data_IF_074939616460
#
_entry.id   IF_074939616460
#
_cell.length_a   1.000
_cell.length_b   1.000
_cell.length_c   1.000
_cell.angle_alpha   90.00
_cell.angle_beta   90.00
_cell.angle_gamma   90.00
#
_symmetry.space_group_name_H-M   'P 1'
#
loop_
_entity.id
_entity.type
_entity.pdbx_description
1 polymer ?
#
# COMPACT_ATOMS: atom_id res chain seq x y z
N UNK A 1 54.52 49.05 61.59
CA UNK A 1 55.28 48.11 60.69
C UNK A 1 54.81 46.97 60.59
N UNK A 2 54.35 46.13 59.47
CA UNK A 2 53.86 45.45 58.93
C UNK A 2 52.99 44.18 59.92
N UNK A 3 52.00 44.09 59.95
CA UNK A 3 51.02 42.74 60.22
C UNK A 3 49.62 42.54 60.64
N UNK A 4 49.00 43.44 60.00
CA UNK A 4 47.29 43.45 60.33
C UNK A 4 46.59 43.26 59.18
N UNK A 5 46.53 43.14 57.96
CA UNK A 5 45.54 43.67 56.98
C UNK A 5 45.08 41.45 56.85
N UNK A 6 44.91 41.45 57.28
CA UNK A 6 45.09 38.99 56.75
C UNK A 6 43.98 39.03 57.50
N UNK A 7 43.43 39.31 58.10
CA UNK A 7 42.28 38.85 58.97
C UNK A 7 40.71 39.59 58.39
N UNK A 8 40.63 40.19 57.54
CA UNK A 8 39.18 40.30 56.92
C UNK A 8 38.73 39.88 56.00
N UNK A 9 39.02 39.28 55.72
CA UNK A 9 38.15 38.44 54.40
C UNK A 9 37.55 37.05 54.44
N UNK A 10 36.87 36.90 55.63
CA UNK A 10 36.56 35.19 55.92
C UNK A 10 34.76 36.10 56.58
N UNK A 11 34.02 36.74 55.94
CA UNK A 11 32.52 36.97 56.27
C UNK A 11 31.57 37.05 55.42
N UNK A 12 30.88 36.48 54.90
CA UNK A 12 29.80 36.99 53.84
C UNK A 12 30.22 35.80 52.72
N UNK A 13 29.68 34.14 53.26
CA UNK A 13 29.69 33.19 52.54
C UNK A 13 27.80 32.68 52.43
N UNK A 14 27.05 33.88 51.90
CA UNK A 14 25.70 33.53 52.05
C UNK A 14 25.45 32.30 51.11
N UNK A 15 24.54 31.21 51.86
CA UNK A 15 24.00 30.13 51.32
C UNK A 15 23.02 30.58 50.31
N UNK A 16 23.42 30.31 49.05
CA UNK A 16 22.56 30.14 47.65
C UNK A 16 22.36 29.02 47.65
N UNK A 17 20.91 28.40 48.22
CA UNK A 17 20.77 26.91 47.22
C UNK A 17 19.94 27.28 45.95
N UNK A 18 21.00 26.39 45.05
CA UNK A 18 20.60 26.44 43.97
C UNK A 18 19.26 25.14 43.80
N UNK A 19 18.25 26.18 43.53
CA UNK A 19 16.85 25.67 43.37
C UNK A 19 17.02 24.77 41.61
N UNK A 20 16.83 23.58 42.03
CA UNK A 20 17.00 22.43 40.69
C UNK A 20 15.18 22.30 40.21
N UNK A 21 15.60 23.45 39.71
CA UNK A 21 14.20 22.94 38.88
C UNK A 21 14.29 21.50 38.10
N UNK A 22 13.47 20.81 38.45
CA UNK A 22 13.17 19.40 37.65
C UNK A 22 12.37 19.69 36.55
N UNK A 23 13.15 20.23 35.41
CA UNK A 23 12.64 20.01 34.47
C UNK A 23 11.65 18.42 33.95
N UNK A 24 10.36 18.09 34.01
CA UNK A 24 9.94 17.07 34.17
C UNK A 24 9.53 17.39 32.04
N UNK A 25 10.64 17.32 31.50
CA UNK A 25 10.45 16.93 30.09
C UNK A 25 9.49 15.62 29.76
N UNK A 26 8.17 16.09 29.93
CA UNK A 26 7.23 15.56 29.28
C UNK A 26 7.50 14.51 27.70
N UNK A 27 8.80 14.01 27.24
CA UNK A 27 8.39 13.57 26.35
C UNK A 27 7.22 12.23 26.10
N UNK A 28 6.57 13.11 24.95
CA UNK A 28 4.90 12.66 24.48
C UNK A 28 5.85 11.66 23.72
N UNK A 29 6.03 10.35 23.88
CA UNK A 29 6.17 9.37 22.87
C UNK A 29 4.88 9.21 22.04
N UNK A 30 5.02 10.30 20.94
CA UNK A 30 4.10 10.05 19.92
C UNK A 30 4.80 8.59 19.08
N UNK A 31 3.71 8.20 20.06
CA UNK A 31 3.62 6.41 18.95
C UNK A 31 3.29 6.94 17.64
N UNK A 32 4.32 6.90 17.02
CA UNK A 32 3.63 6.83 15.63
C UNK A 32 3.05 5.20 14.96
N UNK A 33 1.68 5.35 14.96
CA UNK A 33 1.09 4.35 14.88
C UNK A 33 1.02 4.25 13.52
N UNK A 34 2.12 3.38 13.00
CA UNK A 34 2.13 3.01 11.57
C UNK A 34 1.26 1.93 11.67
N UNK A 35 -0.17 1.97 11.70
CA UNK A 35 -1.01 1.24 11.13
C UNK A 35 -0.15 0.02 9.89
N UNK A 36 0.02 -1.36 10.70
CA UNK A 36 0.57 -2.02 9.48
C UNK A 36 -0.75 -2.21 8.87
N UNK A 37 -0.32 -2.60 7.50
CA UNK A 37 -1.58 -3.24 6.68
C UNK A 37 -1.52 -4.33 6.59
N UNK A 38 -2.54 -4.98 6.73
CA UNK A 38 -2.63 -6.89 6.21
C UNK A 38 -2.47 -7.27 4.73
N UNK A 39 -1.84 -7.11 4.53
CA UNK A 39 -1.43 -8.10 2.85
C UNK A 39 -1.91 -9.39 2.76
N UNK A 40 -2.22 -10.25 3.68
CA UNK A 40 -2.36 -11.26 3.60
C UNK A 40 -3.07 -11.93 2.33
N UNK A 41 -2.95 -12.52 1.26
CA UNK A 41 -3.59 -13.33 0.20
C UNK A 41 -4.41 -14.50 0.53
N UNK A 42 -5.48 -14.82 -0.99
CA UNK A 42 -6.20 -15.53 -0.80
C UNK A 42 -5.19 -16.80 -0.71
N UNK A 43 -5.43 -18.32 -0.22
CA UNK A 43 -5.46 -19.61 0.12
C UNK A 43 -5.20 -20.48 -0.86
N UNK A 44 -6.13 -19.70 -1.99
CA UNK A 44 -6.79 -21.18 -3.37
C UNK A 44 -6.49 -19.65 -4.75
N UNK A 45 -6.09 -19.73 -5.51
CA UNK A 45 -5.72 -19.32 -6.80
C UNK A 45 -5.51 -20.17 -8.03
N UNK A 46 -6.62 -20.46 -8.67
CA UNK A 46 -7.14 -21.22 -9.72
C UNK A 46 -6.43 -20.10 -11.36
N UNK A 47 -5.36 -20.36 -11.67
CA UNK A 47 -4.66 -19.03 -12.34
C UNK A 47 -5.63 -19.41 -13.93
N UNK A 48 -6.16 -20.43 -14.69
CA UNK A 48 -6.88 -20.44 -15.52
C UNK A 48 -8.20 -19.82 -15.24
N UNK A 49 -8.88 -19.75 -14.19
CA UNK A 49 -9.95 -19.11 -13.97
C UNK A 49 -10.14 -17.37 -13.83
N UNK A 50 -8.33 -17.33 -13.20
CA UNK A 50 -8.60 -15.89 -13.08
C UNK A 50 -7.78 -15.06 -14.49
N UNK A 51 -7.73 -15.74 -15.30
CA UNK A 51 -7.60 -15.19 -16.78
C UNK A 51 -8.69 -14.74 -17.32
N UNK A 52 -8.39 -13.72 -18.11
CA UNK A 52 -9.29 -12.84 -19.04
C UNK A 52 -9.34 -11.73 -18.73
N UNK A 53 -10.33 -10.87 -19.23
CA UNK A 53 -10.72 -9.56 -18.98
C UNK A 53 -11.22 -8.89 -17.45
N UNK A 54 -10.58 -8.03 -17.16
CA UNK A 54 -10.66 -7.55 -16.25
C UNK A 54 -11.21 -6.16 -15.89
N UNK A 55 -12.13 -4.99 -15.31
CA UNK A 55 -12.07 -4.15 -15.49
C UNK A 55 -11.35 -3.43 -14.04
N UNK A 56 -11.03 -2.24 -14.07
CA UNK A 56 -10.30 -1.28 -13.16
C UNK A 56 -11.06 -0.40 -12.14
N UNK A 57 -12.46 -0.85 -11.31
CA UNK A 57 -13.34 -0.19 -10.52
C UNK A 57 -12.54 0.74 -9.97
N UNK A 58 -11.76 0.72 -8.98
CA UNK A 58 -10.76 1.44 -8.51
C UNK A 58 -9.42 1.04 -8.13
N UNK A 59 -8.80 2.29 -7.54
CA UNK A 59 -7.01 2.39 -7.54
C UNK A 59 -6.55 2.99 -6.61
N UNK A 60 -5.38 2.56 -6.17
CA UNK A 60 -4.60 4.19 -5.63
C UNK A 60 -4.13 4.57 -6.18
N UNK A 61 -4.37 5.99 -6.41
CA UNK A 61 -3.42 6.74 -7.91
C UNK A 61 -1.77 7.13 -7.84
N UNK A 62 -1.26 5.91 -8.92
CA UNK A 62 0.02 6.21 -9.54
C UNK A 62 0.94 6.23 -10.65
N UNK A 63 2.13 7.20 -10.57
CA UNK A 63 2.13 7.75 -11.35
C UNK A 63 2.16 7.21 -13.18
N UNK A 64 2.36 5.99 -13.71
CA UNK A 64 1.66 5.21 -14.66
C UNK A 64 0.11 4.85 -15.61
N UNK A 65 -0.35 5.32 -14.24
CA UNK A 65 -1.81 4.87 -14.32
C UNK A 65 -2.93 6.57 -14.17
N UNK A 66 -2.21 7.12 -13.39
CA UNK A 66 -2.76 8.46 -13.30
C UNK A 66 -3.70 9.49 -14.36
N UNK A 67 -4.81 9.57 -14.24
CA UNK A 67 -5.76 10.38 -15.10
C UNK A 67 -6.06 9.59 -16.11
N UNK A 68 -5.53 8.07 -16.08
CA UNK A 68 -6.79 6.96 -17.25
C UNK A 68 -7.57 6.39 -17.05
N UNK A 69 -8.99 6.79 -17.55
CA UNK A 69 -10.35 5.87 -17.66
C UNK A 69 -10.31 5.09 -18.56
N UNK A 70 -11.34 4.30 -18.63
CA UNK A 70 -11.80 3.03 -19.41
C UNK A 70 -10.49 1.51 -19.09
N UNK A 71 -10.15 1.40 -17.89
CA UNK A 71 -8.54 0.60 -17.82
C UNK A 71 -9.24 -0.38 -17.58
N UNK A 72 -8.74 -1.48 -18.19
CA UNK A 72 -8.62 -2.98 -17.78
C UNK A 72 -7.33 -3.58 -18.20
N UNK A 73 -7.47 -4.40 -17.58
CA UNK A 73 -6.24 -5.96 -17.69
C UNK A 73 -6.64 -7.10 -17.85
N UNK A 74 -6.10 -7.49 -19.55
CA UNK A 74 -6.30 -8.87 -19.67
C UNK A 74 -5.30 -9.97 -19.16
N UNK A 75 -5.54 -10.80 -19.10
CA UNK A 75 -4.38 -12.23 -18.40
C UNK A 75 -4.73 -13.12 -19.51
N UNK A 76 -3.42 -13.73 -19.94
CA UNK A 76 -3.43 -14.81 -20.42
C UNK A 76 -2.60 -15.68 -20.50
N UNK A 77 -3.10 -16.92 -20.24
CA UNK A 77 -1.89 -18.24 -19.86
C UNK A 77 -0.78 -18.35 -21.44
N UNK A 78 0.81 -18.62 -21.06
CA UNK A 78 1.47 -18.92 -21.98
C UNK A 78 1.71 -20.20 -22.39
N UNK A 79 1.76 -20.85 -23.41
CA UNK A 79 2.28 -22.06 -22.96
C UNK A 79 3.37 -22.77 -22.56
N UNK A 80 4.69 -21.49 -21.85
CA UNK A 80 5.41 -21.61 -21.08
C UNK A 80 5.14 -21.68 -19.62
N UNK A 81 3.91 -21.84 -19.27
CA UNK A 81 3.33 -21.25 -17.74
C UNK A 81 3.30 -20.03 -17.16
N UNK A 82 4.07 -18.61 -18.11
CA UNK A 82 3.94 -17.71 -18.47
C UNK A 82 2.54 -16.92 -18.08
N UNK A 83 1.80 -15.98 -17.71
CA UNK A 83 0.84 -15.15 -17.64
C UNK A 83 0.95 -13.74 -18.76
N UNK A 84 1.04 -13.68 -19.20
CA UNK A 84 0.89 -12.63 -20.24
C UNK A 84 -0.51 -11.22 -19.77
N UNK A 85 0.25 -10.21 -19.85
CA UNK A 85 -0.61 -9.28 -18.90
C UNK A 85 -0.45 -8.22 -20.33
N UNK A 86 -1.94 -7.65 -20.33
CA UNK A 86 -2.27 -5.97 -21.31
C UNK A 86 -3.39 -5.19 -20.44
N UNK A 87 -2.68 -4.45 -20.31
CA UNK A 87 -3.15 -3.25 -19.78
C UNK A 87 -4.01 -2.56 -20.63
N UNK A 88 -4.69 -2.10 -20.91
CA UNK A 88 -5.46 -0.84 -21.84
C UNK A 88 -5.82 0.44 -21.07
N UNK A 89 -5.99 1.53 -21.72
CA UNK A 89 -6.99 2.54 -21.11
C UNK A 89 -7.05 3.64 -21.44
N UNK A 90 -7.39 4.57 -21.76
CA UNK A 90 -7.87 6.06 -22.57
C UNK A 90 -7.02 7.54 -21.39
N UNK A 91 -6.32 8.18 -21.79
CA UNK A 91 -5.30 8.97 -21.24
C UNK A 91 -5.30 10.19 -22.33
N UNK A 92 -5.99 11.65 -22.19
CA UNK A 92 -5.89 12.48 -22.42
C UNK A 92 -6.53 12.47 -23.69
N UNK A 93 -7.66 11.62 -23.82
CA UNK A 93 -8.47 11.25 -25.35
C UNK A 93 -7.70 10.04 -25.90
N UNK A 94 -6.75 9.78 -25.70
CA UNK A 94 -5.62 8.85 -26.31
C UNK A 94 -5.57 7.19 -25.95
N UNK A 95 -6.06 6.13 -26.53
CA UNK A 95 -5.64 5.00 -26.49
C UNK A 95 -4.50 4.54 -25.78
N UNK A 96 -3.90 3.98 -24.43
CA UNK A 96 -2.99 3.65 -24.22
C UNK A 96 -2.92 1.85 -23.61
N UNK A 97 -1.85 0.93 -24.43
CA UNK A 97 -1.74 0.02 -23.86
C UNK A 97 -0.15 -0.62 -23.47
N UNK A 98 0.03 -1.28 -22.62
CA UNK A 98 1.04 -1.80 -22.00
C UNK A 98 1.31 -3.09 -21.99
N UNK A 99 2.21 -3.93 -22.58
CA UNK A 99 2.15 -5.52 -22.30
C UNK A 99 3.12 -5.92 -21.46
N UNK A 100 3.02 -6.91 -20.22
CA UNK A 100 3.48 -7.10 -19.30
C UNK A 100 3.09 -8.78 -19.29
N UNK A 101 4.34 -8.98 -18.44
CA UNK A 101 4.29 -10.71 -18.26
C UNK A 101 3.98 -10.97 -16.28
N UNK A 102 3.09 -12.13 -16.25
CA UNK A 102 3.15 -12.23 -14.75
C UNK A 102 3.59 -13.46 -14.50
N UNK A 103 4.13 -14.31 -13.42
CA UNK A 103 4.25 -15.62 -12.89
C UNK A 103 3.73 -15.66 -11.28
N UNK A 104 3.72 -16.76 -11.06
CA UNK A 104 3.11 -17.58 -9.75
C UNK A 104 4.76 -18.15 -9.01
N UNK A 105 5.60 -17.24 -8.36
CA UNK A 105 6.54 -17.94 -7.86
C UNK A 105 6.60 -19.22 -6.64
N UNK A 106 5.57 -19.36 -6.14
CA UNK A 106 5.05 -19.96 -4.72
C UNK A 106 4.34 -20.66 -4.93
N UNK A 107 3.23 -21.25 -6.15
CA UNK A 107 1.79 -21.67 -6.11
C UNK A 107 1.63 -22.70 -4.88
N UNK A 108 2.46 -23.04 -4.18
CA UNK A 108 1.82 -24.32 -2.83
C UNK A 108 1.86 -23.56 -1.35
N UNK A 109 2.96 -22.61 -0.84
CA UNK A 109 2.89 -22.13 -0.04
C UNK A 109 2.06 -20.44 -0.17
N UNK A 110 1.94 -20.23 -1.05
CA UNK A 110 1.52 -18.66 -1.44
C UNK A 110 0.48 -18.67 -2.98
N UNK A 111 -0.34 -18.92 -2.62
CA UNK A 111 -1.02 -18.99 -4.16
C UNK A 111 -1.33 -18.35 -4.34
N UNK A 112 -1.86 -16.88 -3.69
CA UNK A 112 -2.45 -15.45 -4.41
C UNK A 112 -1.46 -14.78 -3.88
N UNK A 113 -0.16 -14.96 -3.92
CA UNK A 113 0.98 -14.03 -4.80
C UNK A 113 1.84 -14.14 -6.05
N UNK A 114 1.59 -13.38 -6.98
CA UNK A 114 2.12 -13.16 -8.34
C UNK A 114 3.14 -12.14 -8.40
N UNK A 115 3.91 -11.94 -9.18
CA UNK A 115 4.68 -10.97 -9.59
C UNK A 115 4.53 -10.59 -11.13
N UNK A 116 4.37 -9.16 -11.44
CA UNK A 116 4.07 -8.36 -12.15
C UNK A 116 5.19 -8.10 -12.79
N UNK A 117 5.34 -8.13 -14.28
CA UNK A 117 6.51 -7.11 -15.22
C UNK A 117 6.35 -6.32 -16.34
N UNK A 118 6.57 -4.91 -16.56
CA UNK A 118 6.07 -4.67 -17.46
C UNK A 118 7.12 -3.98 -18.30
N UNK A 119 8.48 -3.50 -17.41
CA UNK A 119 10.11 -3.91 -17.85
C UNK A 119 10.95 -4.47 -17.76
N UNK A 120 11.76 -4.86 -18.86
CA UNK A 120 12.84 -6.32 -18.79
C UNK A 120 12.49 -6.94 -17.89
N UNK A 121 13.23 -6.97 -16.60
CA UNK A 121 13.22 -8.12 -15.62
C UNK A 121 12.77 -7.72 -14.20
N UNK A 122 12.21 -5.97 -14.18
CA UNK A 122 11.81 -5.79 -12.54
C UNK A 122 10.49 -6.52 -12.47
N UNK A 123 10.47 -6.89 -11.35
CA UNK A 123 8.81 -7.82 -11.40
C UNK A 123 8.59 -7.22 -9.85
N UNK A 124 7.61 -6.55 -9.91
CA UNK A 124 6.73 -5.74 -8.56
C UNK A 124 5.60 -7.03 -8.30
N UNK A 125 5.24 -6.88 -6.86
CA UNK A 125 4.67 -7.74 -6.01
C UNK A 125 2.94 -7.45 -6.46
N UNK A 126 2.42 -8.52 -6.47
CA UNK A 126 1.00 -8.30 -7.14
C UNK A 126 0.19 -9.93 -6.73
N UNK A 127 -0.41 -8.90 -5.21
CA UNK A 127 -1.21 -9.73 -4.72
C UNK A 127 -2.28 -9.96 -4.30
N UNK A 128 -2.90 -11.03 -4.77
CA UNK A 128 -4.75 -11.31 -4.96
C UNK A 128 -5.00 -11.69 -3.72
N UNK A 129 -5.37 -10.37 -2.95
CA UNK A 129 -5.78 -10.29 -1.42
C UNK A 129 -7.20 -10.40 -0.69
N UNK A 130 -8.13 -10.14 -2.16
CA UNK A 130 -9.18 -10.59 -2.00
C UNK A 130 -9.80 -11.60 -3.47
N UNK A 131 -10.84 -12.66 -3.64
CA UNK A 131 -10.75 -12.97 -4.60
C UNK A 131 -12.50 -13.48 -4.24
N UNK A 132 -13.30 -13.31 -4.98
CA UNK A 132 -14.86 -13.60 -5.19
C UNK A 132 -14.89 -15.30 -5.65
N UNK A 133 -15.70 -15.76 -5.09
CA UNK A 133 -15.71 -17.45 -4.80
C UNK A 133 -15.99 -18.17 -6.71
N UNK A 134 -16.70 -16.93 -7.61
CA UNK A 134 -17.03 -17.37 -8.77
C UNK A 134 -16.18 -16.51 -9.68
N UNK A 135 -15.27 -15.89 -9.17
CA UNK A 135 -14.22 -14.81 -9.80
C UNK A 135 -14.65 -13.54 -10.32
N UNK A 136 -15.85 -13.39 -9.86
CA UNK A 136 -16.10 -12.06 -10.48
C UNK A 136 -15.41 -10.63 -9.85
N UNK A 137 -15.37 -10.44 -9.24
CA UNK A 137 -14.38 -9.32 -8.24
C UNK A 137 -12.97 -9.80 -7.32
N UNK A 138 -11.89 -8.98 -7.71
CA UNK A 138 -10.69 -9.16 -6.67
C UNK A 138 -10.37 -7.80 -5.98
N UNK A 139 -9.85 -8.09 -4.88
CA UNK A 139 -9.18 -7.00 -4.28
C UNK A 139 -7.11 -7.14 -4.56
N UNK A 140 -6.61 -6.48 -5.01
CA UNK A 140 -5.09 -6.59 -5.50
C UNK A 140 -4.24 -5.05 -4.57
N UNK A 141 -3.21 -6.03 -4.08
CA UNK A 141 -2.30 -4.93 -3.50
C UNK A 141 -0.55 -5.62 -3.56
N UNK A 142 0.12 -5.13 -3.15
CA UNK A 142 1.54 -5.80 -2.55
C UNK A 142 2.17 -5.90 -1.66
N UNK A 143 3.01 -6.21 -1.09
CA UNK A 143 3.98 -6.06 0.12
C UNK A 143 3.89 -4.70 0.65
N UNK A 144 3.58 -3.51 0.10
CA UNK A 144 3.42 -2.42 0.82
C UNK A 144 1.80 -1.62 0.39
N UNK A 145 1.48 -0.81 1.32
CA UNK A 145 0.46 0.42 0.84
C UNK A 145 0.65 1.34 0.02
N UNK A 146 1.34 1.05 -1.18
CA UNK A 146 1.33 1.83 -2.16
C UNK A 146 0.77 1.29 -3.18
N UNK A 147 -0.15 0.33 -3.39
CA UNK A 147 -0.60 -0.06 -4.47
C UNK A 147 -1.90 -0.68 -3.94
N UNK A 148 -3.42 -0.63 -4.65
CA UNK A 148 -3.89 -1.24 -4.78
C UNK A 148 -5.34 -0.57 -5.63
N UNK A 149 -6.01 -2.03 -5.88
CA UNK A 149 -6.82 -2.29 -7.41
C UNK A 149 -8.27 -3.10 -6.65
N UNK A 150 -9.20 -2.80 -6.92
CA UNK A 150 -10.19 -3.40 -7.48
C UNK A 150 -10.61 -4.03 -8.64
N UNK A 151 -10.99 -4.86 -8.98
CA UNK A 151 -11.04 -5.36 -10.66
C UNK A 151 -12.27 -5.82 -10.40
N UNK A 152 -12.96 -6.02 -11.55
CA UNK A 152 -14.30 -7.29 -11.39
C UNK A 152 -14.36 -7.15 -12.95
N UNK A 153 -15.15 -8.54 -13.24
CA UNK A 153 -15.21 -8.80 -14.61
C UNK A 153 -16.66 -7.58 -15.25
N UNK A 154 -17.23 -7.43 -14.89
CA UNK A 154 -18.07 -5.95 -15.30
C UNK A 154 -17.94 -4.89 -14.91
N UNK A 155 -17.69 -3.59 -16.13
CA UNK A 155 -17.74 -2.50 -15.62
C UNK A 155 -18.00 -1.51 -14.90
N UNK A 156 -19.05 -2.04 -14.06
CA UNK A 156 -19.78 -1.80 -12.73
C UNK A 156 -19.81 -2.73 -11.55
N UNK A 157 -19.66 -2.19 -10.35
CA UNK A 157 -20.04 -3.56 -9.11
C UNK A 157 -21.59 -3.30 -8.92
N UNK A 158 -21.81 -4.06 -8.11
CA UNK A 158 -23.01 -3.77 -7.90
C UNK A 158 -22.42 -2.84 -6.28
N UNK A 159 -23.35 -1.98 -5.75
CA UNK A 159 -23.00 -1.04 -4.46
C UNK A 159 -22.61 -2.13 -3.11
N UNK A 160 -23.31 -2.83 -2.94
CA UNK A 160 -23.68 -4.21 -2.29
C UNK A 160 -22.44 -4.80 -1.60
N UNK A 161 -21.85 -4.81 -2.95
CA UNK A 161 -20.31 -5.96 -3.52
C UNK A 161 -19.14 -5.03 -3.19
N UNK A 162 -19.28 -3.68 -3.73
CA UNK A 162 -18.40 -2.50 -3.51
C UNK A 162 -18.53 -2.07 -1.96
N UNK A 163 -19.35 -1.98 -1.32
CA UNK A 163 -19.47 -1.41 0.19
C UNK A 163 -18.45 -2.59 1.10
N UNK A 164 -19.05 -3.67 0.85
CA UNK A 164 -18.56 -4.73 1.32
C UNK A 164 -16.56 -4.82 1.10
N UNK A 165 -16.19 -4.62 -0.12
CA UNK A 165 -14.93 -4.60 -0.34
C UNK A 165 -14.18 -3.07 0.54
N UNK A 166 -14.80 -1.97 0.40
CA UNK A 166 -14.62 -1.09 1.08
C UNK A 166 -14.33 -1.30 2.16
N UNK A 167 -15.24 -1.88 3.07
CA UNK A 167 -14.74 -2.53 4.54
C UNK A 167 -13.90 -3.22 5.23
N UNK A 168 -14.28 -4.32 3.96
CA UNK A 168 -12.36 -5.08 3.92
C UNK A 168 -11.28 -3.95 3.79
N UNK A 169 -11.03 -3.37 3.20
CA UNK A 169 -9.58 -2.49 2.57
C UNK A 169 -9.93 -1.60 3.76
N UNK A 170 -10.74 -1.43 4.38
CA UNK A 170 -10.53 -0.06 5.48
C UNK A 170 -9.58 -1.28 6.70
N UNK A 171 -10.42 -2.29 7.11
CA UNK A 171 -10.16 -3.08 7.85
C UNK A 171 -9.25 -4.18 7.52
N UNK A 172 -7.88 -3.58 6.72
CA UNK A 172 -6.85 -4.48 6.32
C UNK A 172 -6.16 -3.03 6.98
N UNK A 173 -6.26 -1.79 7.09
CA UNK A 173 -5.43 -0.90 7.85
C UNK A 173 -5.49 0.37 6.29
N UNK A 174 -5.83 -0.24 5.04
CA UNK A 174 -5.80 0.94 3.90
C UNK A 174 -6.56 2.36 4.22
N UNK A 175 -6.08 3.27 3.91
CA UNK A 175 -6.45 4.52 3.52
C UNK A 175 -7.14 4.60 2.42
N UNK A 176 -9.09 4.65 2.65
CA UNK A 176 -10.08 4.58 1.43
C UNK A 176 -9.70 6.16 0.96
N UNK A 177 -9.22 7.25 1.39
CA UNK A 177 -9.55 8.58 1.02
C UNK A 177 -8.20 8.66 -0.44
N UNK A 178 -7.38 7.96 -0.43
CA UNK A 178 -6.70 7.40 -1.54
C UNK A 178 -7.14 6.71 -2.58
N UNK A 179 -8.04 6.69 -2.83
CA UNK A 179 -9.14 5.47 -3.53
C UNK A 179 -9.40 6.82 -5.06
N UNK A 180 -8.82 6.28 -5.79
CA UNK A 180 -9.82 7.00 -7.02
C UNK A 180 -10.59 6.08 -7.83
N UNK A 181 -11.84 6.29 -7.79
CA UNK A 181 -12.62 5.25 -8.98
C UNK A 181 -12.66 5.54 -10.33
N UNK A 182 -12.18 4.72 -11.31
CA UNK A 182 -11.91 4.29 -12.75
C UNK A 182 -13.28 4.49 -13.31
N UNK A 183 -13.83 5.78 -14.41
CA UNK A 183 -14.98 5.88 -15.32
C UNK A 183 -14.07 4.78 -16.11
N UNK A 184 -15.21 4.00 -16.17
CA UNK A 184 -14.61 2.96 -17.60
C UNK A 184 -16.28 2.92 -18.69
#
# INVERSE_FOLDING_TARGET
MKNDERMKKYSKILYALPMVAALLAHSSCQANNHVSINTSTVKVLDIPRFMGKWYEIARYDHTFEKGMSHVTAEYSLEPNGKIRVVNKGIKNGKPKEIVGKAKQPDPVEYPGRLEVSFFLWFYSDYYVMELDKDYQYALIGSSSDKYLWILSRTPELPKETLDKLLANIKQRGYDLTRLVYVEQ
#
